data_IF_256096306849
#
_entry.id   IF_256096306849
#
_cell.length_a   1.000
_cell.length_b   1.000
_cell.length_c   1.000
_cell.angle_alpha   90.00
_cell.angle_beta   90.00
_cell.angle_gamma   90.00
#
_symmetry.space_group_name_H-M   'P 1'
#
loop_
_entity.id
_entity.type
_entity.pdbx_description
1 polymer ?
#
# COMPACT_ATOMS: atom_id res chain seq x y z
N UNK A 1 -1.35 1.52 8.11
CA UNK A 1 -1.09 0.76 6.76
C UNK A 1 0.06 1.70 6.15
N UNK A 2 1.26 0.57 6.19
CA UNK A 2 2.18 1.52 5.61
C UNK A 2 2.39 1.85 4.03
N UNK A 3 2.56 2.59 3.45
CA UNK A 3 2.43 2.93 1.97
C UNK A 3 3.88 3.02 1.44
N UNK A 4 3.64 1.90 0.19
CA UNK A 4 5.31 1.89 -0.46
C UNK A 4 5.20 3.29 -1.36
N UNK A 5 4.59 3.81 -1.71
CA UNK A 5 4.09 4.66 -2.96
C UNK A 5 3.44 5.77 -2.78
N UNK A 6 3.74 7.08 -2.80
CA UNK A 6 3.01 8.36 -2.77
C UNK A 6 3.24 8.84 -4.02
N UNK A 7 2.21 8.36 -4.66
CA UNK A 7 2.00 9.16 -6.53
C UNK A 7 1.92 10.70 -6.23
N UNK A 8 0.99 11.34 -5.00
CA UNK A 8 1.13 12.73 -5.00
C UNK A 8 2.56 13.52 -5.32
N UNK A 9 3.50 13.33 -4.21
CA UNK A 9 4.28 13.55 -4.21
C UNK A 9 5.66 13.26 -5.11
N UNK A 10 5.75 12.22 -5.68
CA UNK A 10 6.35 11.40 -6.86
C UNK A 10 7.89 10.86 -5.86
N UNK A 11 7.27 10.14 -4.31
CA UNK A 11 7.72 9.62 -3.67
C UNK A 11 7.65 7.84 -3.50
N UNK A 12 8.49 7.12 -3.36
CA UNK A 12 8.44 5.99 -3.21
C UNK A 12 10.03 5.24 -1.75
N UNK A 13 9.33 4.23 -1.31
CA UNK A 13 9.93 3.65 0.19
C UNK A 13 9.49 2.57 -0.20
N UNK A 14 11.19 1.39 -0.84
CA UNK A 14 10.90 0.40 -1.77
C UNK A 14 11.92 -0.71 -0.43
N UNK A 15 11.06 -1.54 -0.21
CA UNK A 15 11.58 -3.00 0.97
C UNK A 15 12.56 -3.84 0.14
N UNK A 16 13.79 -4.14 0.79
CA UNK A 16 14.44 -5.16 0.38
C UNK A 16 14.82 -4.72 -0.84
N UNK A 17 14.90 -5.48 -1.94
CA UNK A 17 15.54 -5.41 -3.57
C UNK A 17 13.88 -4.46 -4.34
N UNK A 18 12.95 -4.58 -3.52
CA UNK A 18 11.63 -4.37 -4.87
C UNK A 18 11.64 -5.14 -5.59
N UNK A 19 12.47 -6.40 -6.49
CA UNK A 19 12.22 -6.94 -7.25
C UNK A 19 11.34 -8.35 -7.43
N UNK A 20 11.17 -8.70 -6.02
CA UNK A 20 9.86 -9.74 -5.75
C UNK A 20 8.89 -9.62 -6.24
N UNK A 21 7.95 -10.07 -6.74
CA UNK A 21 6.70 -9.88 -6.96
C UNK A 21 5.61 -10.19 -6.07
N UNK A 22 4.62 -9.11 -6.30
CA UNK A 22 4.16 -8.68 -4.79
C UNK A 22 2.52 -8.85 -5.69
N UNK A 23 1.34 -9.23 -5.09
CA UNK A 23 -0.29 -9.46 -5.46
C UNK A 23 -0.94 -8.09 -5.23
N UNK A 24 -0.93 -7.21 -5.98
CA UNK A 24 -1.41 -6.21 -4.99
C UNK A 24 -3.26 -5.87 -5.79
N UNK A 25 -3.66 -5.76 -5.16
CA UNK A 25 -5.59 -5.12 -5.48
C UNK A 25 -5.95 -4.38 -4.72
N UNK A 26 -6.43 -3.39 -5.81
CA UNK A 26 -7.28 -2.21 -5.40
C UNK A 26 -8.12 -2.06 -4.51
N UNK A 27 -8.56 -1.24 -3.47
CA UNK A 27 -9.31 -1.94 -2.27
C UNK A 27 -10.79 -1.65 -3.18
N UNK A 28 -11.02 -0.79 -4.02
CA UNK A 28 -12.60 -1.11 -4.62
C UNK A 28 -13.03 -2.41 -4.92
N UNK A 29 -11.80 -3.62 -5.60
CA UNK A 29 -12.08 -4.52 -5.92
C UNK A 29 -12.08 -5.73 -4.86
N UNK A 30 -11.44 -5.47 -4.02
CA UNK A 30 -11.51 -6.15 -3.10
C UNK A 30 -12.55 -5.95 -1.86
N UNK A 31 -13.47 -4.78 -2.04
CA UNK A 31 -14.71 -4.44 -1.80
C UNK A 31 -15.61 -5.20 -2.73
N UNK A 32 -15.85 -5.13 -3.72
CA UNK A 32 -16.36 -6.09 -5.16
C UNK A 32 -16.29 -7.41 -4.79
N UNK A 33 -15.44 -8.22 -4.74
CA UNK A 33 -15.31 -9.17 -4.30
C UNK A 33 -15.61 -10.08 -3.18
N UNK A 34 -15.65 -8.98 -1.63
CA UNK A 34 -16.35 -9.17 -0.87
C UNK A 34 -17.80 -9.30 -0.43
N UNK A 35 -18.17 -8.41 -1.51
CA UNK A 35 -19.67 -8.11 -1.70
C UNK A 35 -20.79 -9.20 -2.71
N UNK A 36 -19.79 -9.99 -3.74
CA UNK A 36 -19.85 -11.15 -4.29
C UNK A 36 -19.89 -12.26 -3.72
N UNK A 37 -18.69 -12.02 -2.53
CA UNK A 37 -18.69 -13.62 -1.93
C UNK A 37 -19.89 -13.81 -0.67
N UNK A 38 -20.74 -12.38 -0.69
CA UNK A 38 -22.15 -12.69 0.79
C UNK A 38 -22.97 -13.12 -0.32
N UNK A 39 -23.13 -13.17 -1.24
CA UNK A 39 -24.24 -13.63 -1.90
C UNK A 39 -23.91 -15.56 -2.54
N UNK A 40 -22.88 -16.08 -2.23
CA UNK A 40 -22.43 -17.31 -2.27
C UNK A 40 -23.68 -18.51 -1.50
N UNK A 41 -23.99 -19.31 -1.95
CA UNK A 41 -24.80 -20.78 -1.48
C UNK A 41 -24.17 -21.04 0.04
N UNK A 42 -22.56 -21.47 -0.46
CA UNK A 42 -21.45 -21.81 0.61
C UNK A 42 -20.44 -21.37 0.23
N UNK A 43 -19.23 -21.05 1.52
CA UNK A 43 -18.32 -20.54 1.68
C UNK A 43 -17.39 -21.92 1.62
N UNK A 44 -16.28 -21.41 1.02
CA UNK A 44 -14.59 -22.54 1.17
C UNK A 44 -14.19 -21.71 2.69
N UNK A 45 -13.34 -22.54 2.90
CA UNK A 45 -12.83 -22.41 4.73
C UNK A 45 -11.95 -21.38 4.61
N UNK A 46 -10.97 -20.98 2.69
CA UNK A 46 -10.87 -19.81 2.31
C UNK A 46 -10.73 -19.74 0.99
N UNK A 47 -10.88 -18.57 0.97
CA UNK A 47 -11.03 -17.60 -0.69
C UNK A 47 -9.81 -16.85 -0.92
N UNK A 48 -9.37 -16.48 -1.90
CA UNK A 48 -8.30 -16.11 -2.73
C UNK A 48 -8.61 -14.98 -3.46
N UNK A 49 -8.42 -13.74 -3.13
CA UNK A 49 -8.17 -12.91 -4.59
C UNK A 49 -6.61 -12.58 -4.77
N UNK A 50 -6.39 -12.62 -5.70
CA UNK A 50 -5.44 -12.24 -6.62
C UNK A 50 -5.60 -11.26 -7.36
N UNK A 51 -4.87 -9.88 -7.27
CA UNK A 51 -5.10 -8.95 -8.27
C UNK A 51 -3.97 -8.82 -9.24
N UNK A 52 -3.40 -7.49 -9.66
CA UNK A 52 -1.83 -7.29 -10.28
C UNK A 52 -0.74 -8.07 -9.73
N UNK A 53 0.02 -9.14 -10.44
CA UNK A 53 1.32 -9.15 -9.71
C UNK A 53 2.40 -8.46 -10.44
N UNK A 54 3.30 -8.04 -9.36
CA UNK A 54 4.28 -6.87 -10.16
C UNK A 54 5.34 -6.71 -9.06
N UNK A 55 6.83 -6.37 -9.33
CA UNK A 55 7.70 -6.36 -8.15
C UNK A 55 7.51 -4.83 -7.86
N UNK A 56 8.05 -3.94 -6.95
CA UNK A 56 7.93 -2.61 -6.39
C UNK A 56 8.23 -1.79 -7.44
N UNK A 57 9.80 -2.27 -7.71
CA UNK A 57 10.37 -1.76 -9.10
C UNK A 57 9.41 -1.49 -10.11
N UNK A 58 8.86 -2.27 -10.67
CA UNK A 58 7.83 -2.11 -11.67
C UNK A 58 6.97 -1.34 -11.52
N UNK A 59 6.29 -0.98 -10.18
CA UNK A 59 5.09 -0.16 -10.07
C UNK A 59 5.27 0.73 -10.09
N UNK A 60 7.04 1.11 -9.62
CA UNK A 60 7.35 2.43 -9.94
C UNK A 60 7.76 2.82 -10.92
N UNK A 61 8.11 2.26 -12.13
CA UNK A 61 8.39 2.18 -13.22
C UNK A 61 7.10 2.76 -14.26
N UNK A 62 6.32 2.05 -13.64
CA UNK A 62 4.33 2.30 -13.92
C UNK A 62 4.10 3.82 -13.70
N UNK A 63 4.14 4.09 -12.30
CA UNK A 63 3.65 5.05 -11.52
C UNK A 63 4.61 6.66 -12.55
N UNK A 64 5.81 6.22 -13.00
CA UNK A 64 6.55 7.60 -13.53
C UNK A 64 6.35 7.50 -15.15
N UNK A 65 6.06 6.48 -15.91
CA UNK A 65 5.55 6.50 -17.32
C UNK A 65 4.37 7.28 -17.36
N UNK A 66 3.01 6.52 -16.35
CA UNK A 66 2.01 7.18 -16.80
C UNK A 66 2.03 9.15 -16.15
N UNK A 67 2.95 9.26 -14.90
CA UNK A 67 3.21 10.73 -14.41
C UNK A 67 4.38 11.53 -15.56
N UNK A 68 5.02 10.87 -16.51
CA UNK A 68 5.75 11.67 -17.04
C UNK A 68 7.19 12.17 -16.26
N UNK A 69 7.26 11.74 -14.83
CA UNK A 69 8.13 12.19 -13.91
C UNK A 69 8.86 11.29 -13.24
N UNK A 70 10.23 11.16 -12.83
CA UNK A 70 10.61 10.45 -12.01
C UNK A 70 10.14 11.04 -10.59
N UNK A 71 10.21 9.38 -9.79
CA UNK A 71 10.14 9.78 -8.10
C UNK A 71 11.68 9.79 -7.53
N UNK A 72 11.20 10.18 -6.20
CA UNK A 72 12.07 10.02 -5.36
C UNK A 72 12.24 8.64 -4.51
N UNK A 73 13.06 7.53 -5.04
CA UNK A 73 13.11 6.39 -4.40
C UNK A 73 13.78 6.40 -2.82
N UNK A 74 13.19 5.79 -1.76
CA UNK A 74 13.75 5.34 -0.88
C UNK A 74 13.93 3.68 -0.44
N UNK A 75 14.93 3.09 -0.29
CA UNK A 75 15.40 1.72 -0.13
C UNK A 75 15.43 1.69 1.73
N UNK A 76 15.03 0.64 1.51
CA UNK A 76 14.58 -0.17 3.70
C UNK A 76 15.76 -0.94 3.18
N UNK A 77 16.79 -1.67 3.65
CA UNK A 77 17.31 -2.88 3.94
C UNK A 77 17.10 -3.71 4.55
N UNK A 78 16.98 -4.88 4.23
CA UNK A 78 16.07 -6.46 5.31
C UNK A 78 16.58 -5.67 6.46
N UNK A 79 17.68 -5.83 6.66
CA UNK A 79 18.18 -5.63 8.21
C UNK A 79 17.71 -4.52 9.44
N UNK A 80 17.76 -3.22 8.01
CA UNK A 80 16.62 -2.02 8.96
C UNK A 80 15.01 -2.65 9.09
N UNK A 81 14.60 -3.22 8.17
CA UNK A 81 13.08 -3.66 8.57
C UNK A 81 12.90 -4.30 9.47
N UNK A 82 13.68 -5.64 9.64
CA UNK A 82 14.01 -6.69 10.90
C UNK A 82 14.28 -5.77 12.18
N UNK A 83 15.43 -4.81 12.00
CA UNK A 83 14.67 -4.08 13.59
C UNK A 83 14.08 -3.43 13.54
N UNK A 84 13.15 -2.41 12.85
CA UNK A 84 11.91 -1.73 12.80
C UNK A 84 11.02 -2.94 13.15
N UNK A 85 10.68 -4.23 13.01
CA UNK A 85 10.06 -5.27 13.11
C UNK A 85 9.45 -5.69 14.74
N UNK A 86 11.28 -5.56 15.01
CA UNK A 86 11.06 -6.50 16.75
C UNK A 86 11.02 -5.36 17.61
N UNK A 87 11.53 -3.55 16.88
CA UNK A 87 10.85 -2.64 17.81
C UNK A 87 9.03 -2.30 17.23
N UNK A 88 8.23 -1.91 18.12
CA UNK A 88 7.18 -1.78 18.08
C UNK A 88 6.72 -0.52 17.31
N UNK A 89 7.76 -0.08 16.64
CA UNK A 89 7.98 1.22 15.97
C UNK A 89 8.09 1.36 14.76
N UNK A 90 7.36 0.79 13.82
CA UNK A 90 7.77 1.03 12.21
C UNK A 90 7.61 2.39 11.63
N UNK A 91 8.37 2.75 11.62
CA UNK A 91 7.75 4.52 10.91
C UNK A 91 8.99 5.34 10.17
N UNK A 92 10.53 5.02 10.53
CA UNK A 92 11.69 6.00 10.36
C UNK A 92 11.38 6.06 8.66
N UNK A 93 11.09 5.10 7.97
CA UNK A 93 11.45 5.43 6.27
C UNK A 93 10.05 6.09 5.67
N UNK A 94 8.96 5.43 6.34
CA UNK A 94 7.27 6.07 5.77
C UNK A 94 7.06 7.32 5.88
N UNK A 95 7.73 8.09 7.36
CA UNK A 95 7.91 9.62 7.66
C UNK A 95 7.88 10.39 6.27
N UNK A 96 8.47 10.36 4.99
CA UNK A 96 8.89 10.63 4.15
C UNK A 96 7.66 11.06 3.01
N UNK A 97 7.28 9.77 2.67
CA UNK A 97 6.04 9.22 1.90
C UNK A 97 4.50 9.80 3.20
N UNK A 98 4.23 9.70 4.10
CA UNK A 98 3.29 9.90 4.76
C UNK A 98 3.57 11.66 4.96
N UNK A 99 4.23 12.10 5.19
CA UNK A 99 4.07 13.74 5.40
C UNK A 99 3.13 14.50 4.80
N UNK A 100 2.70 13.91 3.23
CA UNK A 100 2.01 14.84 2.45
C UNK A 100 0.96 14.61 2.52
N UNK A 101 0.23 13.20 2.74
CA UNK A 101 -1.01 12.83 2.76
C UNK A 101 -1.61 13.14 3.39
N UNK A 102 -1.65 13.06 4.41
CA UNK A 102 -3.19 13.59 5.92
C UNK A 102 -3.25 14.71 6.02
N UNK A 103 -2.43 16.02 5.15
CA UNK A 103 -2.46 17.10 5.30
C UNK A 103 -3.22 17.99 4.41
N UNK A 104 -3.88 17.37 3.41
CA UNK A 104 -4.23 17.58 1.85
C UNK A 104 -5.58 18.12 2.55
N UNK A 105 -6.18 19.52 2.07
CA UNK A 105 -7.40 20.17 2.59
C UNK A 105 -8.21 19.59 1.77
N UNK A 106 -8.47 18.34 0.98
CA UNK A 106 -9.55 18.21 -0.10
C UNK A 106 -9.61 16.34 0.32
N UNK A 107 -9.40 16.18 1.13
CA UNK A 107 -9.59 14.59 1.64
C UNK A 107 -11.19 14.89 1.77
N UNK A 108 -12.04 13.82 1.73
CA UNK A 108 -13.13 13.63 2.07
C UNK A 108 -12.88 13.57 3.64
N UNK A 109 -13.67 14.64 4.15
CA UNK A 109 -14.08 14.59 6.04
C UNK A 109 -14.98 13.61 5.99
N UNK A 110 -14.76 12.74 6.36
CA UNK A 110 -15.39 11.10 6.75
C UNK A 110 -14.98 11.25 8.50
N UNK A 111 -15.88 11.34 8.92
CA UNK A 111 -15.94 11.34 10.97
C UNK A 111 -15.98 9.91 11.14
N UNK A 112 -15.14 9.77 12.18
CA UNK A 112 -14.78 8.55 12.36
C UNK A 112 -15.83 8.35 13.15
N UNK A 113 -17.04 7.78 13.31
CA UNK A 113 -17.55 7.57 14.34
C UNK A 113 -17.06 6.65 15.31
N UNK A 114 -16.42 6.15 16.56
CA UNK A 114 -16.03 5.00 17.32
C UNK A 114 -17.14 4.49 18.04
N UNK A 115 -17.47 3.11 17.07
CA UNK A 115 -18.67 2.36 17.62
C UNK A 115 -17.61 1.14 18.46
N UNK A 116 -17.38 1.21 19.76
CA UNK A 116 -17.34 -0.20 20.39
C UNK A 116 -18.51 -0.74 20.36
N UNK A 117 -18.23 -1.76 20.32
CA UNK A 117 -19.17 -2.97 20.38
C UNK A 117 -17.66 -4.67 20.26
#
# INVERSE_FOLDING_TARGET
MAMVMDVVNNKAGIPGSGDVPVAITFTSDLAKFVAAALTLLNWEQKTYLTGDKLAWNQLVELAEAVKGITFDVFRDSIETLKAELGTQSGTKALRGAHAGVFDSPHGPHVPWHDSGA
#
